data_IF_982425128506
#
_entry.id   IF_982425128506
#
_cell.length_a   1.000
_cell.length_b   1.000
_cell.length_c   1.000
_cell.angle_alpha   90.00
_cell.angle_beta   90.00
_cell.angle_gamma   90.00
#
_symmetry.space_group_name_H-M   'P 1'
#
loop_
_entity.id
_entity.type
_entity.pdbx_description
1 polymer ?
#
# COMPACT_ATOMS: atom_id res chain seq x y z
N UNK A 1 4.05 -48.35 14.64
CA UNK A 1 5.39 -47.95 15.01
C UNK A 1 5.58 -46.66 13.38
N UNK A 2 5.62 -45.44 13.87
CA UNK A 2 6.01 -44.67 12.24
C UNK A 2 7.49 -44.68 11.51
N UNK A 3 7.20 -45.01 10.32
CA UNK A 3 8.63 -45.13 9.64
C UNK A 3 9.15 -43.88 9.58
N UNK A 4 10.37 -43.55 10.14
CA UNK A 4 11.44 -42.32 9.65
C UNK A 4 11.92 -42.56 8.56
N UNK A 5 11.32 -41.21 7.59
CA UNK A 5 12.35 -40.78 6.17
C UNK A 5 13.29 -40.41 6.19
N UNK A 6 14.74 -40.77 6.05
CA UNK A 6 15.63 -39.72 6.43
C UNK A 6 16.13 -39.12 5.03
N UNK A 7 15.41 -39.94 3.62
CA UNK A 7 15.53 -39.00 2.29
C UNK A 7 15.43 -37.69 1.91
N UNK A 8 16.11 -36.90 2.03
CA UNK A 8 16.49 -35.44 1.27
C UNK A 8 14.70 -35.51 0.61
N UNK A 9 14.18 -34.46 1.21
CA UNK A 9 12.75 -34.34 0.29
C UNK A 9 12.68 -33.47 -0.60
N UNK A 10 13.48 -33.88 -1.67
CA UNK A 10 13.26 -32.70 -3.09
C UNK A 10 12.10 -31.72 -3.46
N UNK A 11 10.68 -32.53 -3.40
CA UNK A 11 9.81 -31.71 -3.41
C UNK A 11 9.18 -30.53 -2.81
N UNK A 12 9.65 -30.67 -1.36
CA UNK A 12 10.02 -29.76 -0.16
C UNK A 12 10.48 -28.79 -0.43
N UNK A 13 11.86 -29.09 -0.80
CA UNK A 13 12.99 -27.74 -1.13
C UNK A 13 12.15 -27.25 -2.58
N UNK A 14 11.61 -27.77 -3.99
CA UNK A 14 11.31 -27.06 -4.53
C UNK A 14 9.99 -26.29 -4.20
N UNK A 15 9.09 -26.94 -3.56
CA UNK A 15 8.25 -25.93 -3.30
C UNK A 15 8.48 -24.84 -2.20
N UNK A 16 9.51 -24.37 -1.66
CA UNK A 16 10.12 -23.58 -1.05
C UNK A 16 10.66 -22.32 -1.74
N UNK A 17 11.35 -23.00 -2.89
CA UNK A 17 11.97 -22.11 -3.76
C UNK A 17 11.03 -21.86 -4.65
N UNK A 18 10.28 -22.10 -4.99
CA UNK A 18 9.00 -22.03 -6.33
C UNK A 18 8.58 -20.80 -5.19
N UNK A 19 8.03 -21.38 -3.88
CA UNK A 19 7.03 -20.22 -3.38
C UNK A 19 7.71 -18.63 -3.28
N UNK A 20 8.84 -19.37 -2.49
CA UNK A 20 9.96 -18.38 -2.14
C UNK A 20 10.23 -16.87 -3.62
N UNK A 21 10.34 -17.69 -4.95
CA UNK A 21 10.52 -16.94 -6.51
C UNK A 21 9.47 -16.30 -6.39
N UNK A 22 8.21 -16.82 -6.24
CA UNK A 22 6.71 -16.32 -6.55
C UNK A 22 6.87 -14.77 -5.63
N UNK A 23 7.35 -14.96 -4.57
CA UNK A 23 6.53 -13.91 -3.62
C UNK A 23 8.01 -12.81 -3.91
N UNK A 24 9.17 -13.13 -4.26
CA UNK A 24 10.21 -11.99 -4.02
C UNK A 24 9.30 -11.29 -5.56
N UNK A 25 9.07 -12.10 -6.84
CA UNK A 25 8.32 -11.33 -7.84
C UNK A 25 7.16 -10.21 -7.71
N UNK A 26 6.57 -11.03 -6.41
CA UNK A 26 5.07 -10.53 -6.70
C UNK A 26 5.19 -9.00 -5.61
N UNK A 27 6.60 -9.28 -4.66
CA UNK A 27 6.57 -8.04 -3.85
C UNK A 27 7.50 -7.10 -4.74
N UNK A 28 8.86 -6.96 -5.96
CA UNK A 28 9.24 -6.75 -6.35
C UNK A 28 7.92 -6.12 -7.39
N UNK A 29 6.84 -6.50 -7.67
CA UNK A 29 5.77 -6.22 -8.32
C UNK A 29 5.60 -4.71 -7.48
N UNK A 30 5.24 -5.34 -6.29
CA UNK A 30 4.59 -3.96 -5.38
C UNK A 30 4.81 -2.76 -5.11
N UNK A 31 6.51 -3.20 -4.85
CA UNK A 31 7.27 -2.34 -4.36
C UNK A 31 7.63 -0.84 -5.98
N UNK A 32 7.44 -1.64 -7.14
CA UNK A 32 7.66 -0.93 -8.46
C UNK A 32 6.30 -0.34 -8.42
N UNK A 33 5.12 -0.60 -8.49
CA UNK A 33 4.29 -0.02 -8.39
C UNK A 33 3.83 0.89 -7.26
N UNK A 34 4.16 1.17 -6.31
CA UNK A 34 4.39 2.04 -5.12
C UNK A 34 4.80 3.10 -5.54
N UNK A 35 6.05 3.05 -5.99
CA UNK A 35 6.91 4.00 -6.49
C UNK A 35 6.77 5.15 -7.61
N UNK A 36 6.33 4.06 -8.15
CA UNK A 36 6.27 4.80 -9.95
C UNK A 36 4.23 4.69 -10.61
N UNK A 37 3.62 4.05 -9.71
CA UNK A 37 2.45 4.05 -10.33
C UNK A 37 0.90 4.47 -9.23
N UNK A 38 1.83 4.59 -8.22
CA UNK A 38 0.65 4.92 -7.07
C UNK A 38 0.56 6.31 -6.23
N UNK A 39 1.14 7.53 -7.00
CA UNK A 39 1.12 8.84 -6.56
C UNK A 39 -0.06 9.36 -6.46
N UNK A 40 -1.65 8.74 -6.19
CA UNK A 40 -2.59 9.21 -5.82
C UNK A 40 -2.49 9.06 -4.57
N UNK A 41 -1.92 8.08 -3.80
CA UNK A 41 -1.96 7.02 -2.43
C UNK A 41 -1.37 8.46 -1.10
N UNK A 42 -0.50 9.41 -1.78
CA UNK A 42 0.17 10.51 -1.08
C UNK A 42 1.56 9.95 -0.29
N UNK A 43 1.42 10.74 0.82
CA UNK A 43 2.46 10.25 2.24
C UNK A 43 2.20 8.55 2.71
N UNK A 44 1.08 8.34 2.31
CA UNK A 44 0.80 7.28 3.02
C UNK A 44 1.63 5.49 2.23
N UNK A 45 1.67 6.18 0.91
CA UNK A 45 2.30 5.16 -0.01
C UNK A 45 3.74 4.80 0.24
N UNK A 46 4.67 5.86 1.38
CA UNK A 46 5.81 5.51 1.89
C UNK A 46 5.87 4.36 3.12
N UNK A 47 4.51 4.30 3.56
CA UNK A 47 4.57 3.08 4.97
C UNK A 47 3.80 1.79 4.02
N UNK A 48 3.18 2.04 3.07
CA UNK A 48 2.75 0.53 2.16
C UNK A 48 4.17 0.21 1.96
N UNK A 49 5.33 0.81 1.38
CA UNK A 49 6.63 0.57 0.66
C UNK A 49 7.38 0.22 1.61
N UNK A 50 7.51 0.95 3.19
CA UNK A 50 8.35 0.12 4.20
C UNK A 50 7.73 -1.05 4.12
N UNK A 51 6.40 -1.14 4.63
CA UNK A 51 5.99 -3.06 4.35
C UNK A 51 6.83 -3.55 3.65
N UNK A 52 6.38 -3.14 2.20
CA UNK A 52 6.71 -4.21 0.96
C UNK A 52 8.22 -4.72 0.82
N UNK A 53 8.92 -3.53 1.44
CA UNK A 53 10.30 -3.81 1.61
C UNK A 53 10.75 -4.61 2.91
N UNK A 54 9.77 -4.73 3.85
CA UNK A 54 10.33 -5.75 4.72
C UNK A 54 9.84 -7.34 4.43
N UNK A 55 8.51 -7.42 3.16
CA UNK A 55 8.19 -8.80 2.98
C UNK A 55 9.00 -9.11 1.65
N UNK A 56 10.03 -8.24 1.45
CA UNK A 56 10.80 -8.48 0.14
C UNK A 56 12.13 -8.87 0.95
N UNK A 57 12.20 -8.08 2.21
CA UNK A 57 13.45 -9.04 2.35
C UNK A 57 13.00 -10.50 3.55
N UNK A 58 12.32 -10.42 3.64
CA UNK A 58 12.13 -11.94 4.66
C UNK A 58 11.67 -13.05 3.26
N UNK A 59 10.95 -12.86 2.38
CA UNK A 59 10.94 -13.70 1.27
C UNK A 59 12.62 -13.72 0.92
N UNK A 60 13.70 -13.43 0.69
CA UNK A 60 15.25 -12.84 -0.24
C UNK A 60 15.73 -13.94 1.48
N UNK A 61 15.49 -13.49 2.20
CA UNK A 61 16.54 -14.01 3.85
C UNK A 61 15.60 -15.62 3.70
N UNK A 62 14.17 -16.60 3.56
CA UNK A 62 13.54 -17.74 3.76
C UNK A 62 14.15 -18.46 2.34
N UNK A 63 14.46 -17.55 1.13
CA UNK A 63 14.39 -18.22 0.05
C UNK A 63 15.98 -18.96 -0.32
N UNK A 64 16.68 -18.08 0.18
CA UNK A 64 18.24 -18.12 -0.24
C UNK A 64 18.95 -18.31 1.28
N UNK A 65 18.97 -18.39 2.53
CA UNK A 65 19.19 -18.31 3.36
C UNK A 65 19.12 -19.77 4.12
N UNK A 66 17.32 -20.42 3.72
CA UNK A 66 16.74 -21.01 4.73
C UNK A 66 16.68 -20.93 6.14
N UNK A 67 16.85 -19.38 6.48
CA UNK A 67 17.09 -19.17 7.62
C UNK A 67 15.68 -19.09 8.56
N UNK A 68 15.35 -19.32 9.78
CA UNK A 68 14.23 -19.10 10.17
C UNK A 68 14.48 -17.74 10.50
N UNK A 69 13.43 -16.69 9.87
CA UNK A 69 13.47 -15.34 10.40
C UNK A 69 12.26 -14.98 11.33
N UNK A 70 12.44 -14.59 11.94
CA UNK A 70 11.27 -14.01 12.98
C UNK A 70 10.63 -13.47 12.20
N UNK A 71 9.29 -13.77 12.41
CA UNK A 71 8.04 -13.14 11.21
C UNK A 71 7.50 -11.56 12.25
N UNK A 72 8.55 -11.65 13.10
CA UNK A 72 8.11 -9.91 14.13
C UNK A 72 8.28 -8.79 13.10
N UNK A 73 9.28 -8.20 11.92
CA UNK A 73 9.43 -7.09 11.17
C UNK A 73 7.88 -6.72 10.68
N UNK A 74 7.28 -7.80 9.78
CA UNK A 74 6.19 -8.22 8.91
C UNK A 74 4.66 -8.11 10.16
N UNK A 75 4.49 -8.54 10.65
CA UNK A 75 3.22 -8.24 11.26
C UNK A 75 3.15 -6.99 12.06
N UNK A 76 4.26 -6.80 13.19
CA UNK A 76 4.31 -5.29 13.63
C UNK A 76 3.90 -3.84 12.62
N UNK A 77 5.01 -4.15 11.29
CA UNK A 77 4.64 -3.25 10.54
C UNK A 77 2.94 -3.19 9.53
N UNK A 78 2.60 -4.76 9.83
CA UNK A 78 1.24 -4.47 9.21
C UNK A 78 0.30 -3.67 10.08
N UNK A 79 0.35 -4.13 10.95
CA UNK A 79 -0.48 -3.58 11.97
C UNK A 79 -0.47 -2.43 12.42
N UNK A 80 0.69 -2.07 12.94
CA UNK A 80 0.51 -0.57 12.98
C UNK A 80 0.35 0.33 11.31
N UNK A 81 0.78 0.11 10.31
CA UNK A 81 0.18 0.54 9.18
C UNK A 81 -1.41 0.54 8.93
N UNK A 82 -2.29 -0.26 9.36
CA UNK A 82 -3.51 -0.28 9.85
C UNK A 82 -3.98 0.57 10.26
N UNK A 83 -3.28 0.91 12.06
CA UNK A 83 -3.61 1.63 12.94
C UNK A 83 -3.40 3.30 12.53
N UNK A 84 -2.22 3.56 11.50
CA UNK A 84 -1.95 4.74 11.19
C UNK A 84 -2.90 4.82 9.89
N UNK A 85 -3.37 4.83 9.76
CA UNK A 85 -4.42 4.50 8.42
C UNK A 85 -5.84 4.71 9.18
N UNK A 86 -6.54 4.07 10.34
CA UNK A 86 -7.24 4.49 10.77
C UNK A 86 -7.13 5.68 11.61
N UNK A 87 -6.34 6.10 12.34
CA UNK A 87 -5.95 7.76 12.55
C UNK A 87 -5.80 8.53 11.91
N UNK A 88 -5.63 8.49 10.75
CA UNK A 88 -5.74 9.36 9.20
C UNK A 88 -6.87 9.42 8.96
N UNK A 89 -7.84 8.55 9.45
CA UNK A 89 -9.50 8.37 9.13
C UNK A 89 -10.14 9.38 10.13
N UNK A 90 -9.83 8.88 11.07
CA UNK A 90 -10.01 9.24 12.24
C UNK A 90 -10.18 10.95 12.41
N UNK A 91 -9.52 11.28 12.18
CA UNK A 91 -8.51 12.45 12.41
C UNK A 91 -9.69 13.85 11.78
N UNK A 92 -10.07 12.92 10.46
CA UNK A 92 -11.18 13.53 9.16
C UNK A 92 -12.50 13.75 9.36
N UNK A 93 -12.58 12.50 10.02
CA UNK A 93 -14.36 12.06 10.44
C UNK A 93 -14.94 12.84 11.95
N UNK A 94 -13.62 13.65 12.55
CA UNK A 94 -13.80 13.87 13.54
C UNK A 94 -14.88 13.35 14.47
N UNK A 95 -14.54 11.79 14.47
CA UNK A 95 -14.60 10.58 15.84
C UNK A 95 -13.76 10.18 16.70
N UNK A 96 -13.57 9.32 17.25
CA UNK A 96 -12.64 9.19 18.35
C UNK A 96 -11.15 8.85 17.47
N UNK A 97 -10.23 9.02 17.81
CA UNK A 97 -9.19 8.68 17.14
C UNK A 97 -8.30 8.05 18.15
N UNK A 98 -7.66 6.68 17.79
CA UNK A 98 -6.63 6.03 18.42
C UNK A 98 -5.40 6.75 18.91
N UNK A 99 -5.00 6.86 19.88
CA UNK A 99 -3.79 7.06 20.23
C UNK A 99 -2.48 6.85 19.86
N UNK A 100 -1.45 7.92 19.83
CA UNK A 100 -0.18 7.48 19.15
C UNK A 100 0.94 6.71 20.05
N UNK A 101 0.58 7.01 20.84
CA UNK A 101 1.31 5.79 22.08
C UNK A 101 1.00 4.22 21.96
N UNK A 102 -0.11 4.14 21.25
CA UNK A 102 -0.84 2.54 20.88
C UNK A 102 0.40 1.87 19.71
N UNK A 103 0.59 2.87 18.93
CA UNK A 103 1.34 2.43 17.72
C UNK A 103 2.77 1.62 18.06
N UNK A 104 3.18 2.81 19.20
CA UNK A 104 4.39 2.23 20.07
C UNK A 104 4.37 0.88 20.97
N UNK A 105 2.95 1.00 21.55
CA UNK A 105 2.47 -0.02 22.40
C UNK A 105 2.78 -1.82 21.48
N UNK A 106 2.16 -1.70 20.33
CA UNK A 106 2.01 -2.91 19.71
C UNK A 106 3.68 -3.10 19.21
N UNK A 107 4.32 -1.89 18.54
CA UNK A 107 5.56 -2.24 18.13
C UNK A 107 5.98 -3.33 19.53
N UNK A 108 6.48 -3.02 20.61
CA UNK A 108 7.16 -3.10 21.74
C UNK A 108 6.98 -4.62 22.22
N UNK A 109 4.96 -4.38 21.93
CA UNK A 109 4.36 -5.94 22.49
C UNK A 109 4.74 -7.21 21.56
N UNK A 110 4.66 -7.13 20.06
CA UNK A 110 5.22 -7.67 18.90
C UNK A 110 6.67 -8.24 19.15
N UNK A 111 7.77 -7.14 19.85
CA UNK A 111 8.87 -7.34 19.94
C UNK A 111 9.31 -8.38 21.44
N UNK A 112 8.54 -8.29 22.33
CA UNK A 112 8.59 -9.32 23.41
C UNK A 112 8.00 -10.84 23.19
N UNK A 113 6.68 -10.60 22.14
CA UNK A 113 6.17 -11.46 22.34
C UNK A 113 7.28 -12.29 21.35
N UNK A 114 7.68 -12.12 20.68
CA UNK A 114 9.04 -12.38 19.59
C UNK A 114 10.29 -13.21 20.67
N UNK A 115 10.57 -12.35 21.51
CA UNK A 115 12.00 -12.73 22.54
C UNK A 115 11.60 -14.23 23.17
N UNK A 116 10.22 -13.83 23.56
CA UNK A 116 9.50 -15.21 24.44
C UNK A 116 9.60 -16.15 23.47
N UNK A 117 8.84 -16.07 22.53
CA UNK A 117 8.92 -17.24 21.60
C UNK A 117 10.72 -17.81 21.14
N UNK A 118 11.58 -17.16 21.00
CA UNK A 118 12.55 -17.35 20.89
C UNK A 118 13.15 -18.26 22.12
N UNK A 119 12.90 -17.48 22.98
CA UNK A 119 13.23 -18.33 24.20
C UNK A 119 12.51 -19.66 24.44
N UNK A 120 10.79 -20.04 24.30
CA UNK A 120 10.71 -21.44 24.36
C UNK A 120 10.95 -22.22 22.97
N UNK A 121 10.64 -21.58 21.98
CA UNK A 121 11.81 -22.39 20.90
C UNK A 121 12.78 -22.93 21.22
N UNK A 122 13.87 -22.58 21.90
CA UNK A 122 15.37 -23.02 22.11
C UNK A 122 15.10 -23.97 23.22
N UNK A 123 14.11 -23.39 24.55
CA UNK A 123 14.22 -24.21 25.59
C UNK A 123 13.34 -25.66 24.96
N UNK A 124 12.76 -25.60 23.74
CA UNK A 124 12.16 -27.03 22.61
C UNK A 124 13.08 -27.77 22.71
N UNK A 125 14.29 -27.70 22.02
CA UNK A 125 15.20 -28.09 21.73
C UNK A 125 16.02 -29.11 23.16
N UNK A 126 16.35 -30.34 22.76
CA UNK A 126 16.95 -30.81 24.08
C UNK A 126 18.52 -30.51 23.80
N UNK A 127 18.80 -30.32 25.06
CA UNK A 127 20.73 -30.85 25.08
C UNK A 127 21.29 -31.71 24.39
N UNK A 128 22.33 -31.42 24.09
CA UNK A 128 23.32 -32.70 23.36
C UNK A 128 23.19 -34.04 24.24
N UNK A 129 23.02 -34.35 24.86
CA UNK A 129 23.09 -35.93 26.06
C UNK A 129 21.66 -35.93 26.14
N UNK A 130 20.65 -34.91 26.47
CA UNK A 130 19.03 -35.91 26.57
C UNK A 130 18.62 -35.92 24.89
N UNK A 131 18.96 -35.16 24.19
CA UNK A 131 18.99 -35.41 22.60
C UNK A 131 18.99 -37.38 22.13
N UNK A 132 20.31 -37.52 22.52
CA UNK A 132 20.74 -38.65 22.30
C UNK A 132 20.32 -40.12 22.96
N UNK A 133 19.74 -40.04 24.59
CA UNK A 133 19.11 -40.40 25.14
C UNK A 133 17.37 -40.85 24.96
N UNK A 134 17.25 -39.55 24.51
CA UNK A 134 15.84 -39.84 24.22
C UNK A 134 15.94 -40.24 23.10
N UNK A 135 16.77 -40.55 21.96
CA UNK A 135 16.77 -41.17 20.54
C UNK A 135 17.26 -42.70 21.13
N UNK A 136 17.85 -43.20 21.86
CA UNK A 136 18.09 -44.46 22.23
C UNK A 136 17.02 -45.09 22.93
N UNK A 137 16.01 -44.31 23.73
CA UNK A 137 14.92 -45.01 24.56
C UNK A 137 13.65 -44.85 23.40
N UNK A 138 13.98 -44.43 22.62
CA UNK A 138 12.31 -43.85 21.69
C UNK A 138 12.70 -44.46 20.02
N UNK A 139 14.11 -45.09 19.56
CA UNK A 139 14.14 -44.66 18.11
C UNK A 139 15.78 -45.79 18.33
N UNK A 140 15.68 -46.93 19.34
CA UNK A 140 16.69 -47.67 18.85
C UNK A 140 17.52 -48.01 17.61
N UNK A 141 16.13 -48.27 16.66
CA UNK A 141 16.69 -48.97 14.95
C UNK A 141 17.31 -47.80 14.12
N UNK A 142 16.91 -46.79 14.82
CA UNK A 142 17.63 -45.42 14.11
C UNK A 142 19.09 -44.53 14.24
N UNK A 143 19.02 -45.60 15.35
CA UNK A 143 20.74 -44.81 16.06
C UNK A 143 21.91 -44.29 14.94
N UNK A 144 22.22 -45.52 13.77
CA UNK A 144 23.15 -45.39 12.90
C UNK A 144 23.01 -44.27 11.85
N UNK A 145 21.70 -43.95 11.33
CA UNK A 145 20.71 -43.06 10.64
C UNK A 145 21.16 -41.84 10.89
N UNK A 146 20.45 -41.66 12.59
CA UNK A 146 21.02 -40.08 13.14
C UNK A 146 21.98 -40.16 13.02
N UNK A 147 23.69 -40.75 13.20
CA UNK A 147 24.77 -40.43 13.47
C UNK A 147 25.08 -40.16 12.12
N UNK A 148 24.43 -40.57 10.75
CA UNK A 148 25.27 -40.00 9.47
C UNK A 148 24.48 -38.41 9.53
N UNK A 149 24.14 -38.05 10.15
CA UNK A 149 23.19 -36.75 10.05
C UNK A 149 24.79 -35.85 10.59
N UNK A 150 25.13 -34.26 9.59
CA UNK A 150 25.75 -33.72 10.12
C UNK A 150 25.74 -32.87 10.83
N UNK A 151 24.54 -32.43 10.84
CA UNK A 151 23.98 -31.17 12.15
C UNK A 151 22.74 -31.38 11.86
N UNK A 152 21.52 -31.81 12.91
CA UNK A 152 20.17 -32.31 13.42
C UNK A 152 20.04 -31.97 14.91
N UNK A 153 18.75 -31.08 15.02
CA UNK A 153 18.35 -30.91 16.14
C UNK A 153 16.76 -32.09 16.45
N UNK A 154 16.68 -32.23 18.04
CA UNK A 154 15.69 -32.85 18.20
C UNK A 154 14.75 -31.93 18.95
N UNK A 155 13.46 -31.43 18.80
CA UNK A 155 12.41 -30.64 19.83
C UNK A 155 11.70 -32.09 20.32
N UNK A 156 11.29 -31.47 22.11
CA UNK A 156 10.66 -31.60 22.39
C UNK A 156 8.93 -31.85 22.02
N UNK A 157 8.25 -32.91 21.68
CA UNK A 157 6.66 -32.49 20.99
C UNK A 157 5.60 -32.34 21.90
N UNK A 158 6.15 -32.22 22.81
CA UNK A 158 5.05 -31.56 24.25
C UNK A 158 4.94 -30.47 24.20
N UNK A 159 6.18 -29.42 23.79
CA UNK A 159 6.73 -28.20 23.94
C UNK A 159 6.19 -27.20 22.64
N UNK A 160 6.66 -28.23 21.24
CA UNK A 160 6.20 -27.78 20.53
C UNK A 160 5.01 -27.87 20.07
N UNK A 161 4.15 -28.61 20.71
CA UNK A 161 2.04 -28.30 20.63
C UNK A 161 1.85 -27.56 21.77
N UNK A 162 2.25 -26.87 22.60
CA UNK A 162 2.75 -25.57 23.38
C UNK A 162 2.36 -24.51 22.60
N UNK A 163 4.00 -24.45 21.60
CA UNK A 163 4.09 -23.16 21.19
C UNK A 163 3.06 -23.37 19.78
N UNK A 164 2.79 -24.20 19.14
CA UNK A 164 1.87 -24.26 18.57
C UNK A 164 0.47 -23.67 18.50
N UNK A 165 -0.18 -24.10 19.89
CA UNK A 165 -0.98 -23.65 20.22
C UNK A 165 -1.42 -22.27 20.82
N UNK A 166 -0.22 -21.41 21.24
CA UNK A 166 0.11 -20.57 21.79
C UNK A 166 0.10 -19.47 20.53
N UNK A 167 1.28 -19.69 19.40
CA UNK A 167 0.85 -19.31 17.72
C UNK A 167 -0.57 -18.96 17.53
N UNK A 168 -1.70 -20.26 17.29
CA UNK A 168 -2.59 -20.15 16.84
C UNK A 168 -3.10 -19.07 17.75
N UNK A 169 -3.22 -19.38 19.07
CA UNK A 169 -4.00 -18.60 19.85
C UNK A 169 -3.51 -16.59 19.96
N UNK A 170 -2.87 -16.41 20.07
CA UNK A 170 -1.96 -15.21 19.55
C UNK A 170 -2.35 -14.28 18.41
N UNK A 171 -2.64 -15.24 17.23
CA UNK A 171 -2.44 -15.79 15.73
C UNK A 171 -4.05 -14.95 15.66
N UNK A 172 -5.10 -15.97 16.19
CA UNK A 172 -6.43 -15.68 16.43
C UNK A 172 -6.66 -14.17 17.45
N UNK A 173 -6.28 -13.77 18.28
CA UNK A 173 -6.82 -12.74 19.17
C UNK A 173 -5.70 -11.42 17.95
N UNK A 174 -4.98 -11.37 17.48
CA UNK A 174 -3.92 -10.38 16.66
C UNK A 174 -5.30 -10.22 15.22
N UNK A 175 -5.44 -11.43 14.73
CA UNK A 175 -6.61 -11.14 13.74
C UNK A 175 -7.88 -10.82 14.31
N UNK A 176 -8.72 -10.99 14.93
CA UNK A 176 -9.56 -10.36 15.62
C UNK A 176 -9.67 -9.09 15.96
N UNK A 177 -8.33 -8.56 16.23
CA UNK A 177 -8.44 -6.73 17.19
C UNK A 177 -8.08 -6.56 15.23
N UNK A 178 -7.25 -7.18 14.39
CA UNK A 178 -7.13 -6.12 13.44
C UNK A 178 -8.62 -6.11 12.51
N UNK A 179 -9.37 -7.11 12.41
CA UNK A 179 -10.70 -7.18 12.24
C UNK A 179 -11.61 -6.14 12.17
N UNK A 180 -11.78 -5.82 13.88
CA UNK A 180 -11.74 -4.82 14.72
C UNK A 180 -11.95 -3.68 13.94
N UNK A 181 -10.66 -2.94 13.66
CA UNK A 181 -10.02 -1.76 13.55
C UNK A 181 -9.94 -2.00 11.41
N UNK A 182 -10.37 -2.36 11.03
CA UNK A 182 -10.59 -2.73 9.51
C UNK A 182 -12.12 -2.09 9.61
N UNK A 183 -13.03 -2.85 10.49
CA UNK A 183 -14.19 -2.76 10.48
C UNK A 183 -14.82 -1.11 10.75
N UNK A 184 -14.00 -0.52 11.92
CA UNK A 184 -14.00 0.89 12.53
C UNK A 184 -14.18 1.61 11.27
N UNK A 185 -12.68 1.33 10.58
CA UNK A 185 -12.10 2.12 9.23
C UNK A 185 -12.75 1.97 7.96
N UNK A 186 -13.68 1.63 8.04
CA UNK A 186 -14.83 1.18 7.23
C UNK A 186 -16.07 1.52 7.14
N UNK A 187 -16.87 1.64 8.21
CA UNK A 187 -17.87 2.62 8.78
C UNK A 187 -17.13 3.80 9.02
N UNK A 188 -16.51 4.40 9.45
CA UNK A 188 -16.08 6.08 9.65
C UNK A 188 -15.70 6.49 7.50
N UNK A 189 -15.62 5.54 6.88
CA UNK A 189 -15.13 5.95 5.29
C UNK A 189 -16.59 5.84 4.92
N UNK A 190 -17.65 5.39 5.21
CA UNK A 190 -18.76 5.44 4.67
C UNK A 190 -19.42 6.66 4.74
N UNK A 191 -18.99 7.37 6.62
CA UNK A 191 -19.45 8.25 7.06
C UNK A 191 -18.90 9.64 6.04
N UNK A 192 -17.40 9.54 6.31
CA UNK A 192 -16.90 10.21 5.25
C UNK A 192 -17.09 10.78 3.72
N UNK A 193 -17.66 9.23 2.96
CA UNK A 193 -18.04 9.62 1.76
C UNK A 193 -19.14 11.15 1.43
N UNK A 194 -19.39 11.40 2.59
CA UNK A 194 -20.63 12.98 1.95
C UNK A 194 -20.27 13.74 2.59
N UNK A 195 -18.67 13.93 3.19
CA UNK A 195 -18.09 14.97 4.40
C UNK A 195 -16.67 15.56 3.09
N UNK A 196 -16.49 14.65 2.37
CA UNK A 196 -15.30 15.12 1.62
C UNK A 196 -14.80 14.86 -0.07
N UNK A 197 -14.37 15.09 -1.01
CA UNK A 197 -14.67 16.04 -2.11
C UNK A 197 -14.81 14.05 -2.45
N UNK A 198 -15.19 13.73 -4.20
CA UNK A 198 -15.04 12.16 -4.46
C UNK A 198 -13.79 11.92 -4.80
N UNK A 199 -12.50 13.15 -4.95
CA UNK A 199 -11.16 12.53 -5.03
C UNK A 199 -10.40 12.11 -4.28
N UNK A 200 -11.11 12.80 -3.35
CA UNK A 200 -10.21 12.42 -1.64
C UNK A 200 -10.86 11.33 -0.77
N UNK A 201 -12.05 10.94 -1.41
CA UNK A 201 -12.78 9.56 -0.44
C UNK A 201 -12.18 8.61 -1.31
N UNK A 202 -11.96 8.49 -2.75
CA UNK A 202 -11.32 7.19 -3.57
C UNK A 202 -9.89 7.32 -3.23
N UNK A 203 -9.17 8.17 -2.57
CA UNK A 203 -7.72 7.92 -2.31
C UNK A 203 -8.00 6.92 -0.65
N UNK A 204 -9.08 7.50 0.05
CA UNK A 204 -8.88 6.48 1.18
C UNK A 204 -9.80 5.20 1.25
N UNK A 205 -10.19 5.45 0.17
CA UNK A 205 -10.62 3.86 -0.08
C UNK A 205 -10.05 2.94 -0.81
N UNK A 206 -9.07 3.43 -1.78
CA UNK A 206 -8.45 2.49 -2.78
C UNK A 206 -6.92 2.08 -1.65
N UNK A 207 -6.67 2.80 -1.08
CA UNK A 207 -5.54 2.38 0.05
C UNK A 207 -5.81 2.03 0.94
N UNK A 208 -7.10 1.29 1.30
CA UNK A 208 -7.31 0.46 2.13
C UNK A 208 -7.88 -1.33 1.35
N UNK A 209 -8.21 -1.11 0.37
CA UNK A 209 -8.58 -1.77 -0.63
C UNK A 209 -7.10 -2.52 -0.81
N UNK A 210 -6.19 -2.00 -0.78
CA UNK A 210 -4.96 -2.01 -1.50
C UNK A 210 -4.13 -3.09 0.25
N UNK A 211 -4.33 -2.42 1.22
CA UNK A 211 -4.16 -3.59 2.67
C UNK A 211 -4.83 -4.35 2.70
N UNK A 212 -6.01 -4.62 2.50
CA UNK A 212 -6.73 -6.03 2.10
C UNK A 212 -6.58 -6.76 1.64
N UNK A 213 -5.85 -6.23 0.24
CA UNK A 213 -5.38 -7.24 -0.49
C UNK A 213 -3.80 -7.77 -0.57
N UNK A 214 -3.21 -7.11 0.04
CA UNK A 214 -2.05 -7.23 0.63
C UNK A 214 -2.19 -8.41 2.29
N UNK A 215 -2.67 -8.46 2.68
CA UNK A 215 -3.31 -9.23 4.07
C UNK A 215 -3.67 -10.00 3.71
N UNK A 216 -4.82 -11.03 2.50
CA UNK A 216 -5.25 -11.65 2.13
C UNK A 216 -4.16 -12.23 1.37
N UNK A 217 -2.81 -11.54 0.51
CA UNK A 217 -2.20 -12.54 -0.39
C UNK A 217 -1.16 -12.68 -0.12
N UNK A 218 -0.46 -12.68 1.26
CA UNK A 218 0.44 -13.47 2.30
C UNK A 218 0.17 -14.64 2.15
N UNK A 219 1.49 -15.37 1.12
CA UNK A 219 1.28 -16.73 1.34
C UNK A 219 1.77 -17.53 2.63
N UNK A 220 1.19 -16.99 4.17
CA UNK A 220 1.70 -17.48 4.79
C UNK A 220 0.36 -18.36 5.92
N UNK A 221 -0.71 -18.34 5.37
CA UNK A 221 -1.69 -19.16 5.16
C UNK A 221 -1.95 -19.81 4.42
N UNK A 222 -1.63 -21.36 4.71
CA UNK A 222 -1.91 -22.60 4.25
C UNK A 222 -3.52 -22.73 4.03
N UNK A 223 -4.17 -22.29 3.06
CA UNK A 223 -5.35 -22.00 2.85
C UNK A 223 -5.79 -21.59 1.41
N UNK A 224 -5.53 -20.69 0.39
CA UNK A 224 -6.04 -20.08 -0.65
C UNK A 224 -5.34 -20.70 -1.91
N UNK A 225 -5.32 -21.76 -2.47
CA UNK A 225 -5.39 -22.07 -4.14
C UNK A 225 -6.87 -22.12 -4.62
N UNK A 226 -7.58 -21.47 -4.23
CA UNK A 226 -8.77 -21.42 -4.67
C UNK A 226 -9.31 -20.47 -5.10
N UNK A 227 -9.13 -19.84 -6.62
CA UNK A 227 -9.77 -19.22 -7.33
C UNK A 227 -10.55 -17.85 -6.98
N UNK A 228 -9.76 -16.98 -6.44
CA UNK A 228 -10.41 -15.53 -6.12
C UNK A 228 -10.04 -15.01 -7.59
N UNK A 229 -11.17 -14.15 -8.01
CA UNK A 229 -10.72 -13.64 -9.25
C UNK A 229 -9.93 -12.36 -9.36
N UNK A 230 -9.04 -12.14 -9.88
CA UNK A 230 -7.89 -11.38 -10.65
C UNK A 230 -8.51 -10.01 -10.37
N UNK A 231 -8.95 -9.48 -9.43
CA UNK A 231 -9.83 -8.04 -9.46
C UNK A 231 -8.63 -7.19 -8.54
N UNK A 232 -7.24 -6.96 -9.16
CA UNK A 232 -6.07 -6.27 -8.89
C UNK A 232 -6.91 -4.85 -8.47
N UNK A 233 -7.09 -4.48 -7.25
CA UNK A 233 -7.65 -3.04 -6.77
C UNK A 233 -7.91 -2.25 -7.94
N UNK A 234 -8.71 -1.54 -8.30
CA UNK A 234 -8.74 -0.21 -9.79
C UNK A 234 -7.86 1.14 -9.37
N UNK A 235 -7.27 0.81 -8.49
CA UNK A 235 -5.48 1.80 -8.05
C UNK A 235 -4.80 1.36 -9.27
N UNK A 236 -5.03 0.49 -9.90
CA UNK A 236 -4.13 -0.13 -11.40
C UNK A 236 -4.58 0.20 -12.58
N UNK A 237 -5.90 0.35 -12.69
CA UNK A 237 -6.25 0.75 -14.09
C UNK A 237 -7.64 1.85 -13.53
N UNK A 238 -6.80 2.92 -13.06
CA UNK A 238 -7.06 4.52 -14.05
C UNK A 238 -6.18 5.35 -14.93
N UNK A 239 -6.08 4.38 -15.76
CA UNK A 239 -6.29 5.01 -17.45
C UNK A 239 -7.32 4.78 -17.60
N UNK A 240 -8.26 5.21 -17.12
CA UNK A 240 -9.42 5.49 -17.97
C UNK A 240 -9.23 6.64 -19.35
N UNK A 241 -9.60 6.10 -20.29
CA UNK A 241 -8.97 7.03 -21.33
C UNK A 241 -10.05 8.18 -22.06
N UNK A 242 -10.35 8.82 -21.22
CA UNK A 242 -10.99 9.99 -21.55
C UNK A 242 -9.81 10.96 -20.93
N UNK A 243 -8.47 11.34 -21.70
CA UNK A 243 -7.80 12.56 -20.96
C UNK A 243 -8.19 13.65 -20.87
N UNK A 244 -8.90 14.44 -20.07
CA UNK A 244 -9.51 15.53 -20.10
C UNK A 244 -8.57 16.73 -20.06
N UNK A 245 -8.30 16.94 -21.50
CA UNK A 245 -7.53 17.74 -22.16
C UNK A 245 -7.83 19.69 -21.48
N UNK A 246 -7.26 20.04 -21.11
CA UNK A 246 -6.75 21.16 -20.83
C UNK A 246 -7.21 22.12 -22.46
N UNK A 247 -8.52 22.63 -22.21
CA UNK A 247 -8.89 23.61 -23.21
C UNK A 247 -8.03 24.87 -23.59
N UNK A 248 -6.95 25.28 -22.90
CA UNK A 248 -6.07 25.97 -22.67
C UNK A 248 -4.90 25.92 -23.69
N UNK A 249 -4.29 24.72 -23.15
CA UNK A 249 -2.82 24.87 -23.28
C UNK A 249 -2.54 22.92 -23.43
N UNK A 250 -3.47 22.63 -23.70
CA UNK A 250 -3.70 20.79 -24.79
C UNK A 250 -3.13 19.92 -23.82
N UNK A 251 -2.01 20.25 -22.90
CA UNK A 251 -1.89 19.20 -21.52
C UNK A 251 -2.86 18.76 -20.89
N UNK A 252 -2.75 17.69 -19.80
CA UNK A 252 -3.40 17.16 -19.47
C UNK A 252 -4.43 17.92 -18.15
N UNK A 253 -5.49 18.11 -18.38
CA UNK A 253 -6.74 18.54 -17.47
C UNK A 253 -7.13 17.92 -16.07
N UNK A 254 -7.03 18.95 -14.78
CA UNK A 254 -7.23 17.88 -13.87
C UNK A 254 -8.49 18.56 -12.89
N UNK A 255 -9.46 19.09 -14.27
CA UNK A 255 -10.99 19.50 -13.76
C UNK A 255 -11.23 21.04 -14.13
N UNK A 256 -12.38 21.33 -13.62
CA UNK A 256 -13.29 22.60 -14.30
C UNK A 256 -12.65 23.39 -13.03
N UNK A 257 -12.28 24.60 -13.83
CA UNK A 257 -11.39 25.91 -13.08
C UNK A 257 -12.49 27.07 -13.26
N UNK A 258 -12.52 27.95 -12.71
CA UNK A 258 -13.28 29.28 -13.73
C UNK A 258 -14.15 29.09 -14.99
N UNK A 259 -15.06 28.01 -14.50
CA UNK A 259 -15.91 27.74 -15.38
C UNK A 259 -15.61 27.05 -16.94
N UNK A 260 -14.45 26.20 -17.13
CA UNK A 260 -13.46 25.65 -17.92
C UNK A 260 -12.42 24.87 -17.25
N UNK A 261 -12.43 23.47 -18.33
CA UNK A 261 -11.89 22.23 -17.64
C UNK A 261 -10.47 22.80 -18.67
N UNK A 262 -9.34 22.83 -17.53
CA UNK A 262 -8.05 23.77 -17.47
C UNK A 262 -7.13 22.44 -16.70
N UNK A 263 -5.63 22.78 -16.59
CA UNK A 263 -4.76 22.69 -16.03
C UNK A 263 -4.35 23.44 -14.40
N UNK A 264 -3.76 22.50 -13.66
CA UNK A 264 -3.31 23.63 -12.14
C UNK A 264 -2.57 24.75 -12.50
N UNK A 265 -1.58 24.38 -13.85
CA UNK A 265 -1.23 25.53 -14.13
C UNK A 265 -1.57 26.98 -14.66
N UNK A 266 -2.79 26.57 -16.39
CA UNK A 266 -3.72 27.51 -16.43
C UNK A 266 -4.50 28.00 -15.29
N UNK A 267 -4.90 27.46 -14.62
CA UNK A 267 -5.72 27.76 -12.98
C UNK A 267 -4.97 28.75 -12.60
N UNK A 268 -3.81 28.42 -12.29
CA UNK A 268 -2.69 28.91 -11.03
C UNK A 268 -2.99 30.65 -11.80
N UNK A 269 -2.38 30.61 -13.26
CA UNK A 269 -1.76 31.99 -14.48
C UNK A 269 -3.34 32.60 -14.16
N UNK A 270 -4.41 32.20 -14.23
CA UNK A 270 -5.86 33.03 -14.40
C UNK A 270 -6.26 33.63 -13.08
N UNK A 271 -5.82 33.03 -11.92
CA UNK A 271 -6.25 33.33 -10.39
C UNK A 271 -5.46 35.08 -10.45
N UNK A 272 -3.85 34.39 -10.86
CA UNK A 272 -2.75 35.60 -10.50
C UNK A 272 -3.31 36.67 -11.13
N UNK A 273 -4.06 36.59 -12.55
CA UNK A 273 -4.18 37.52 -13.17
C UNK A 273 -5.93 38.65 -12.73
N UNK A 274 -6.59 37.92 -11.95
CA UNK A 274 -7.71 38.16 -11.11
C UNK A 274 -7.28 38.85 -9.83
N UNK A 275 -6.58 38.29 -9.22
CA UNK A 275 -6.07 38.77 -7.86
C UNK A 275 -5.11 39.93 -7.91
N UNK A 276 -4.36 40.33 -8.80
CA UNK A 276 -3.12 40.96 -9.03
C UNK A 276 -3.67 42.05 -10.58
N UNK A 277 -4.38 42.30 -10.68
CA UNK A 277 -5.26 42.74 -11.61
C UNK A 277 -4.02 43.31 -13.45
N UNK A 278 -3.46 41.89 -13.18
CA UNK A 278 -2.06 42.30 -14.13
C UNK A 278 -2.53 42.51 -15.62
N UNK A 279 -1.86 43.26 -16.05
CA UNK A 279 -1.72 43.92 -17.72
C UNK A 279 -0.63 42.92 -18.38
N UNK A 280 -0.92 42.25 -19.42
CA UNK A 280 -0.36 41.67 -20.06
C UNK A 280 0.17 42.39 -21.63
N UNK A 281 1.18 42.80 -22.39
CA UNK A 281 1.12 43.10 -23.32
C UNK A 281 2.10 41.87 -24.42
N UNK A 282 1.62 41.59 -25.77
CA UNK A 282 2.30 40.61 -26.22
C UNK A 282 3.24 41.32 -27.06
N UNK A 283 4.15 40.27 -27.33
CA UNK A 283 5.81 41.58 -27.99
C UNK A 283 5.48 40.96 -29.47
N UNK A 284 5.41 40.01 -29.90
CA UNK A 284 5.02 39.44 -31.31
C UNK A 284 3.62 40.11 -31.97
N UNK A 285 3.17 41.29 -31.54
CA UNK A 285 1.47 42.39 -32.05
C UNK A 285 1.09 41.89 -33.12
N UNK A 286 1.33 41.42 -34.05
CA UNK A 286 0.61 40.79 -35.35
C UNK A 286 0.21 39.14 -34.72
N UNK A 287 0.99 38.32 -34.41
CA UNK A 287 0.88 36.41 -34.41
C UNK A 287 0.60 36.18 -33.71
N UNK A 288 -0.73 35.59 -33.46
CA UNK A 288 -1.23 34.39 -32.48
C UNK A 288 -0.25 33.60 -31.85
N UNK A 289 0.77 33.75 -30.93
CA UNK A 289 1.54 32.83 -29.88
C UNK A 289 0.85 31.70 -30.00
N UNK A 290 1.54 30.24 -30.48
CA UNK A 290 0.91 28.88 -30.21
C UNK A 290 1.27 28.88 -28.62
N UNK A 291 0.83 28.00 -27.85
CA UNK A 291 0.33 27.52 -26.47
C UNK A 291 0.47 26.12 -26.37
N UNK A 292 1.31 25.41 -27.23
CA UNK A 292 1.46 24.19 -27.54
C UNK A 292 2.43 23.31 -27.00
N UNK A 293 3.43 24.23 -26.86
CA UNK A 293 4.60 23.46 -26.48
C UNK A 293 5.40 24.57 -25.84
N UNK A 294 6.36 23.58 -24.23
CA UNK A 294 6.96 23.97 -23.10
C UNK A 294 6.32 25.26 -22.35
N UNK A 295 6.16 24.73 -21.05
CA UNK A 295 5.33 25.83 -20.31
C UNK A 295 5.79 26.99 -19.61
N UNK A 296 7.46 27.56 -20.46
CA UNK A 296 7.97 28.44 -19.52
C UNK A 296 7.68 29.61 -20.27
N UNK A 297 7.85 29.78 -21.96
CA UNK A 297 8.03 30.81 -22.79
C UNK A 297 6.42 30.97 -23.41
N UNK A 298 5.25 30.18 -23.00
CA UNK A 298 3.79 30.96 -23.95
C UNK A 298 3.83 32.20 -23.47
N UNK A 299 4.00 33.40 -24.48
CA UNK A 299 3.09 34.62 -24.25
C UNK A 299 1.87 34.49 -23.32
N UNK A 300 2.29 35.49 -22.10
CA UNK A 300 1.31 35.28 -21.05
C UNK A 300 0.34 36.31 -21.36
N UNK A 301 0.31 37.45 -22.69
CA UNK A 301 -0.51 37.78 -23.18
C UNK A 301 -2.03 36.76 -24.12
N UNK A 302 -1.54 35.85 -25.36
CA UNK A 302 -1.61 35.35 -25.58
C UNK A 302 -2.59 34.03 -24.88
N UNK A 303 -1.78 33.84 -23.83
CA UNK A 303 -2.66 33.08 -22.62
C UNK A 303 -3.96 33.69 -22.25
N UNK A 304 -3.52 34.79 -21.47
CA UNK A 304 -4.70 35.17 -21.06
C UNK A 304 -5.78 35.60 -22.17
N UNK A 305 -5.65 35.70 -23.16
CA UNK A 305 -6.67 35.81 -24.20
C UNK A 305 -7.27 35.09 -24.53
N UNK A 306 -6.69 33.51 -24.36
CA UNK A 306 -7.15 32.22 -24.46
C UNK A 306 -8.02 31.77 -23.84
N UNK A 307 -7.58 32.30 -22.18
CA UNK A 307 -8.45 31.91 -21.34
C UNK A 307 -9.72 32.84 -20.96
N UNK A 308 -9.89 33.88 -21.73
CA UNK A 308 -10.91 34.61 -21.11
C UNK A 308 -11.62 34.35 -22.94
N UNK A 309 -11.15 33.82 -23.74
CA UNK A 309 -12.51 33.25 -24.69
C UNK A 309 -12.80 32.18 -24.99
N UNK A 310 -11.75 31.36 -23.67
CA UNK A 310 -12.64 29.99 -23.36
C UNK A 310 -13.67 30.03 -22.58
N UNK A 311 -14.20 31.10 -21.90
CA UNK A 311 -15.29 31.80 -20.67
C UNK A 311 -14.42 31.33 -19.58
N UNK A 312 -13.56 31.73 -19.18
CA UNK A 312 -12.57 31.88 -17.87
C UNK A 312 -13.12 32.92 -17.28
N UNK A 313 -14.07 32.77 -15.98
CA UNK A 313 -14.51 34.13 -15.41
C UNK A 313 -13.86 34.24 -14.06
N UNK A 314 -14.06 35.07 -13.04
CA UNK A 314 -13.53 35.41 -11.53
C UNK A 314 -14.52 34.84 -10.76
N UNK A 315 -15.91 34.63 -11.31
CA UNK A 315 -16.92 34.19 -10.23
C UNK A 315 -17.40 32.97 -10.59
N UNK A 316 -17.04 31.99 -9.20
CA UNK A 316 -16.59 30.36 -9.56
C UNK A 316 -18.66 30.17 -9.39
N UNK A 317 -19.53 30.89 -9.48
CA UNK A 317 -20.98 30.54 -10.04
C UNK A 317 -20.87 29.35 -10.62
N UNK A 318 -21.00 28.52 -10.66
CA UNK A 318 -21.17 26.98 -11.30
C UNK A 318 -22.65 26.79 -11.44
N UNK A 319 -23.38 27.61 -12.32
CA UNK A 319 -24.85 27.51 -13.23
C UNK A 319 -24.86 27.62 -14.20
N UNK A 320 -24.95 27.12 -15.52
CA UNK A 320 -25.01 27.30 -16.87
C UNK A 320 -26.42 27.42 -17.00
N UNK A 321 -26.15 29.07 -17.93
CA UNK A 321 -27.08 29.53 -19.07
C UNK A 321 -26.02 30.17 -20.23
N UNK A 322 -26.28 29.79 -21.28
CA UNK A 322 -25.87 30.01 -22.58
C UNK A 322 -26.54 31.92 -22.75
N UNK A 323 -25.57 32.59 -22.74
CA UNK A 323 -25.61 34.23 -22.84
C UNK A 323 -24.95 34.27 -24.06
N UNK A 324 -25.94 34.68 -25.18
CA UNK A 324 -25.15 35.11 -26.60
C UNK A 324 -24.63 36.45 -26.55
N UNK A 325 -23.61 36.53 -26.94
CA UNK A 325 -22.36 37.88 -26.68
C UNK A 325 -21.99 38.07 -28.34
N UNK A 326 -23.12 38.20 -29.21
CA UNK A 326 -23.57 39.16 -30.99
C UNK A 326 -22.96 40.54 -30.59
N UNK A 327 -23.43 41.19 -29.58
CA UNK A 327 -23.06 42.37 -29.45
C UNK A 327 -22.07 43.52 -28.94
N UNK A 328 -21.17 42.87 -28.37
CA UNK A 328 -19.96 43.66 -27.39
C UNK A 328 -18.50 43.64 -28.39
N UNK A 329 -18.52 43.83 -29.52
CA UNK A 329 -17.04 43.98 -30.12
C UNK A 329 -16.96 45.40 -30.97
N UNK A 330 -17.84 46.29 -30.69
CA UNK A 330 -17.71 47.57 -31.60
C UNK A 330 -17.38 48.85 -30.90
N UNK A 331 -17.21 48.76 -29.61
CA UNK A 331 -16.52 50.27 -28.86
C UNK A 331 -15.56 49.71 -27.61
N UNK A 332 -13.98 49.73 -28.13
CA UNK A 332 -12.72 50.45 -27.30
C UNK A 332 -12.02 49.53 -28.45
#
# INVERSE_FOLDING_TARGET
MYLIDFTEPEWLIFYYHLIGGVSVIMNTLGIYLLLYQCNAIGSFRYWLLAYQLMCFATDLQFTLLMQPVPLYPIIAVLANTFLLKHQSVSSISNSFVIPKFVNGFFFLLFGIVLIAFEIVLYSACFDEKDKWINIELNYPEYIRSFQQLQEFEVMDGEKIIFIAKFLIGFGFFGSTILLLVVIDIFQKLKVLKLKISPKNYRKHSEAMRCLLVQTIADPILPGSMTGAPANIPKCFSQFDPKTIICKICGYPGHGVHFGVITCRACAAFFRRFVVMNLQYSCVKSEVRCSLDRIRRSSCRHCRLQKCLQMGMKADNSSKSTPIDYSTRLLTL
#
